data_IF_484265526041
#
_entry.id   IF_484265526041
#
_cell.length_a   1.000
_cell.length_b   1.000
_cell.length_c   1.000
_cell.angle_alpha   90.00
_cell.angle_beta   90.00
_cell.angle_gamma   90.00
#
_symmetry.space_group_name_H-M   'P 1'
#
loop_
_entity.id
_entity.type
_entity.pdbx_description
1 polymer ?
#
# COMPACT_ATOMS: atom_id res chain seq x y z
N UNK A 1 -70.88 -41.36 26.37
CA UNK A 1 -72.29 -40.52 25.39
C UNK A 1 -71.96 -39.15 25.49
N UNK A 2 -71.18 -38.57 24.40
CA UNK A 2 -71.57 -37.90 22.85
C UNK A 2 -72.29 -36.46 23.66
N UNK A 3 -71.27 -35.61 22.68
CA UNK A 3 -71.44 -34.55 21.87
C UNK A 3 -72.42 -32.50 22.40
N UNK A 4 -71.29 -32.13 22.39
CA UNK A 4 -71.74 -31.09 21.40
C UNK A 4 -70.88 -30.06 21.44
N UNK A 5 -69.73 -29.79 20.84
CA UNK A 5 -69.44 -28.88 19.67
C UNK A 5 -69.86 -27.79 18.94
N UNK A 6 -69.03 -26.75 18.63
CA UNK A 6 -69.44 -25.20 18.19
C UNK A 6 -68.59 -24.47 19.05
N UNK A 7 -67.98 -23.31 18.88
CA UNK A 7 -67.00 -22.74 16.71
C UNK A 7 -65.89 -21.70 17.80
N UNK A 8 -64.99 -22.07 16.83
CA UNK A 8 -64.01 -21.25 16.34
C UNK A 8 -64.57 -19.68 16.47
N UNK A 9 -63.21 -18.80 16.64
CA UNK A 9 -62.88 -17.54 16.03
C UNK A 9 -61.27 -17.54 16.66
N UNK A 10 -60.69 -17.42 15.52
CA UNK A 10 -59.35 -16.76 14.91
C UNK A 10 -59.14 -15.25 15.66
N UNK A 11 -58.41 -14.77 16.13
CA UNK A 11 -57.78 -13.66 17.12
C UNK A 11 -56.56 -13.53 16.68
N UNK A 12 -55.18 -14.27 15.94
CA UNK A 12 -53.96 -13.90 15.98
C UNK A 12 -53.47 -12.56 15.52
N UNK A 13 -53.69 -11.66 16.97
CA UNK A 13 -52.93 -10.14 16.29
C UNK A 13 -51.47 -9.96 16.55
N UNK A 14 -50.94 -9.59 15.47
CA UNK A 14 -49.61 -9.64 15.00
C UNK A 14 -48.83 -8.49 16.04
N UNK A 15 -48.35 -8.36 16.54
CA UNK A 15 -46.89 -7.22 17.09
C UNK A 15 -46.19 -7.61 15.80
N UNK A 16 -45.78 -6.18 15.47
CA UNK A 16 -44.97 -5.67 14.34
C UNK A 16 -45.05 -4.31 14.46
N UNK A 17 -44.17 -3.60 14.95
CA UNK A 17 -43.15 -1.98 14.62
C UNK A 17 -42.02 -2.56 15.47
N UNK A 18 -40.72 -3.42 15.28
CA UNK A 18 -39.64 -3.11 14.87
C UNK A 18 -39.04 -2.22 15.18
N UNK A 19 -38.10 -1.91 16.14
CA UNK A 19 -37.17 -1.13 16.54
C UNK A 19 -36.36 -0.96 15.75
N UNK A 20 -35.76 -0.08 14.95
CA UNK A 20 -34.51 0.67 13.84
C UNK A 20 -33.71 0.19 15.41
N UNK A 21 -32.71 0.11 15.00
CA UNK A 21 -30.94 0.37 16.03
C UNK A 21 -30.21 -1.41 15.97
N UNK A 22 -30.15 -1.60 14.96
CA UNK A 22 -28.92 -2.74 14.79
C UNK A 22 -27.70 -1.55 15.38
N UNK A 23 -27.63 -1.73 16.67
CA UNK A 23 -26.50 -1.71 17.29
C UNK A 23 -25.49 -2.70 16.91
N UNK A 24 -24.47 -2.41 16.24
CA UNK A 24 -22.77 -3.22 16.21
C UNK A 24 -22.58 -3.34 17.55
N UNK A 25 -23.44 -4.48 17.96
CA UNK A 25 -22.91 -4.52 19.73
C UNK A 25 -21.07 -4.66 19.57
N UNK A 26 -20.75 -4.18 20.19
CA UNK A 26 -18.76 -3.80 20.43
C UNK A 26 -18.65 -4.92 21.07
N UNK A 27 -17.68 -6.28 19.58
CA UNK A 27 -16.95 -7.04 20.27
C UNK A 27 -15.52 -6.81 21.08
N UNK A 28 -14.83 -6.05 21.14
CA UNK A 28 -14.07 -4.72 22.05
C UNK A 28 -13.51 -5.68 23.03
N UNK A 29 -14.22 -6.35 23.79
CA UNK A 29 -14.50 -7.38 25.38
C UNK A 29 -13.59 -8.47 24.98
N UNK A 30 -14.52 -9.22 23.41
CA UNK A 30 -13.97 -10.69 23.26
C UNK A 30 -12.46 -10.47 22.04
N UNK A 31 -12.20 -9.67 22.02
CA UNK A 31 -11.12 -9.91 21.45
C UNK A 31 -9.67 -9.20 22.00
N UNK A 32 -9.80 -8.41 23.08
CA UNK A 32 -8.78 -7.73 24.29
C UNK A 32 -8.57 -9.27 24.77
N UNK A 33 -9.40 -10.01 25.30
CA UNK A 33 -9.38 -11.16 26.10
C UNK A 33 -8.16 -12.21 25.12
N UNK A 34 -8.94 -12.71 23.69
CA UNK A 34 -8.22 -13.34 22.99
C UNK A 34 -6.77 -12.82 22.35
N UNK A 35 -6.77 -11.59 22.59
CA UNK A 35 -5.36 -11.10 22.20
C UNK A 35 -4.33 -11.13 23.49
N UNK A 36 -4.65 -10.92 24.53
CA UNK A 36 -4.35 -11.39 26.03
C UNK A 36 -3.68 -12.81 25.83
N UNK A 37 -4.74 -14.04 25.87
CA UNK A 37 -4.30 -15.02 25.88
C UNK A 37 -3.67 -15.58 24.41
N UNK A 38 -3.23 -14.65 23.38
CA UNK A 38 -2.71 -14.84 22.57
C UNK A 38 -0.83 -14.94 22.84
N UNK A 39 -1.08 -13.28 23.48
CA UNK A 39 0.12 -13.02 24.08
C UNK A 39 0.67 -14.14 24.99
N UNK A 40 -0.07 -14.15 26.13
CA UNK A 40 0.46 -15.56 27.05
C UNK A 40 0.78 -17.03 26.20
N UNK A 41 0.68 -16.94 25.39
CA UNK A 41 0.77 -18.19 24.35
C UNK A 41 1.92 -17.83 23.65
N UNK A 42 2.63 -16.81 23.45
CA UNK A 42 3.34 -16.22 22.33
C UNK A 42 4.49 -16.30 23.47
N UNK A 43 4.33 -15.39 24.82
CA UNK A 43 5.11 -16.07 26.21
C UNK A 43 5.72 -17.42 26.75
N UNK A 44 4.80 -18.01 26.43
CA UNK A 44 5.22 -19.38 26.30
C UNK A 44 5.78 -20.54 25.12
N UNK A 45 6.48 -19.92 24.59
CA UNK A 45 6.50 -19.99 23.09
C UNK A 45 5.88 -20.95 22.08
N UNK A 46 4.04 -20.99 22.60
CA UNK A 46 3.32 -21.74 22.08
C UNK A 46 3.10 -21.03 20.83
N UNK A 47 3.75 -21.01 19.55
CA UNK A 47 3.58 -19.78 18.54
C UNK A 47 2.54 -20.56 17.83
N UNK A 48 2.07 -21.46 17.69
CA UNK A 48 0.98 -22.65 16.80
C UNK A 48 -0.41 -21.63 17.27
N UNK A 49 -0.60 -22.03 19.43
CA UNK A 49 -1.97 -21.56 19.50
C UNK A 49 -1.74 -19.53 19.63
N UNK A 50 -1.32 -19.18 19.67
CA UNK A 50 -0.43 -17.52 19.80
C UNK A 50 -1.06 -17.26 18.49
N UNK A 51 -0.90 -18.26 17.06
CA UNK A 51 -1.10 -17.37 15.65
C UNK A 51 -2.22 -18.06 15.11
N UNK A 52 -2.87 -18.95 15.80
CA UNK A 52 -4.31 -19.33 15.69
C UNK A 52 -5.36 -18.23 16.27
N UNK A 53 -5.06 -17.88 17.48
CA UNK A 53 -5.86 -16.76 18.00
C UNK A 53 -5.46 -15.60 17.13
N UNK A 54 -4.84 -15.32 16.84
CA UNK A 54 -4.08 -14.03 16.23
C UNK A 54 -4.70 -14.09 15.26
N UNK A 55 -4.99 -15.31 13.77
CA UNK A 55 -5.74 -15.33 12.94
C UNK A 55 -7.03 -15.02 12.95
N UNK A 56 -7.47 -15.65 13.85
CA UNK A 56 -9.12 -15.80 13.77
C UNK A 56 -9.59 -14.49 14.46
N UNK A 57 -8.77 -13.45 15.01
CA UNK A 57 -9.10 -12.22 15.22
C UNK A 57 -9.53 -11.49 13.99
N UNK A 58 -8.41 -11.44 13.24
CA UNK A 58 -7.88 -11.05 12.13
C UNK A 58 -9.27 -11.38 10.95
N UNK A 59 -9.60 -12.95 10.97
CA UNK A 59 -10.85 -13.49 10.02
C UNK A 59 -12.13 -12.67 10.36
N UNK A 60 -12.27 -12.10 11.66
CA UNK A 60 -13.09 -11.15 12.18
C UNK A 60 -13.07 -9.94 11.90
N UNK A 61 -12.45 -8.95 12.10
CA UNK A 61 -11.39 -7.92 12.22
C UNK A 61 -10.23 -7.52 11.52
N UNK A 62 -10.16 -7.75 10.37
CA UNK A 62 -8.84 -7.91 9.42
C UNK A 62 -8.26 -6.66 9.79
N UNK A 63 -8.48 -5.86 10.22
CA UNK A 63 -8.17 -4.20 10.25
C UNK A 63 -7.48 -3.62 11.62
N UNK A 64 -7.36 -4.97 12.91
CA UNK A 64 -6.81 -5.10 13.90
C UNK A 64 -5.78 -4.46 14.18
N UNK A 65 -5.18 -3.68 14.07
CA UNK A 65 -3.71 -3.30 14.16
C UNK A 65 -3.42 -4.02 15.43
N UNK A 66 -3.65 -4.24 16.37
CA UNK A 66 -3.35 -5.13 17.72
C UNK A 66 -2.82 -6.79 17.25
N UNK A 67 -4.14 -7.30 16.39
CA UNK A 67 -4.25 -8.93 15.91
C UNK A 67 -2.79 -8.78 15.26
N UNK A 68 -2.35 -7.77 13.98
CA UNK A 68 -1.65 -7.63 12.96
C UNK A 68 0.05 -7.87 13.63
N UNK A 69 -0.12 -6.80 14.67
CA UNK A 69 1.40 -6.74 14.93
C UNK A 69 2.11 -8.31 16.26
N UNK A 70 0.51 -8.53 16.42
CA UNK A 70 0.56 -9.94 17.29
C UNK A 70 1.31 -10.80 16.23
N UNK A 71 0.36 -11.17 15.09
CA UNK A 71 0.36 -11.93 14.18
C UNK A 71 2.23 -11.81 13.86
N UNK A 72 1.88 -10.16 13.26
CA UNK A 72 3.92 -10.17 13.18
C UNK A 72 5.13 -10.91 14.15
N UNK A 73 4.95 -10.40 14.85
CA UNK A 73 5.95 -10.96 16.54
C UNK A 73 5.56 -12.38 16.28
N UNK A 74 4.55 -13.00 16.11
CA UNK A 74 4.66 -14.66 16.55
C UNK A 74 5.09 -15.04 15.18
N UNK A 75 5.20 -14.75 14.42
CA UNK A 75 5.92 -15.44 12.89
C UNK A 75 7.41 -15.07 12.80
N UNK A 76 7.67 -13.64 13.32
CA UNK A 76 9.27 -13.42 13.42
C UNK A 76 9.77 -14.34 14.40
N UNK A 77 9.12 -14.81 15.69
CA UNK A 77 10.12 -15.78 16.67
C UNK A 77 9.81 -17.21 16.05
N UNK A 78 8.55 -17.72 15.29
CA UNK A 78 8.54 -18.59 15.00
C UNK A 78 9.76 -18.87 14.48
N UNK A 79 9.84 -17.93 13.54
CA UNK A 79 11.21 -17.94 11.87
C UNK A 79 12.20 -17.93 13.01
N UNK A 80 13.01 -17.05 13.80
CA UNK A 80 13.99 -17.00 14.72
C UNK A 80 14.33 -18.21 15.39
N UNK A 81 13.09 -19.21 15.98
CA UNK A 81 13.09 -20.52 16.59
C UNK A 81 13.75 -21.48 15.40
N UNK A 82 13.21 -21.36 14.56
CA UNK A 82 13.70 -22.21 13.37
C UNK A 82 14.90 -22.04 12.81
N UNK A 83 15.09 -20.90 12.52
CA UNK A 83 16.50 -20.69 12.43
C UNK A 83 18.07 -21.09 13.60
N UNK A 84 17.13 -20.91 14.90
CA UNK A 84 18.10 -20.99 16.10
C UNK A 84 18.00 -22.80 16.26
N UNK A 85 17.27 -23.71 15.65
CA UNK A 85 17.09 -25.31 15.55
C UNK A 85 17.70 -25.69 14.50
N UNK A 86 17.33 -25.09 13.50
CA UNK A 86 17.93 -25.44 11.92
C UNK A 86 18.62 -24.87 11.34
N UNK A 87 19.19 -23.65 12.09
CA UNK A 87 20.47 -22.80 11.31
C UNK A 87 21.81 -23.71 10.52
N UNK A 88 21.79 -24.52 11.68
CA UNK A 88 23.64 -25.36 11.33
C UNK A 88 23.11 -26.74 9.93
N UNK A 89 21.51 -26.91 9.83
CA UNK A 89 21.19 -27.77 8.64
C UNK A 89 20.62 -26.91 7.19
N UNK A 90 21.32 -27.85 6.08
CA UNK A 90 20.72 -27.42 4.74
C UNK A 90 19.32 -27.83 5.02
N UNK A 91 18.33 -27.60 4.11
CA UNK A 91 17.14 -27.54 4.25
C UNK A 91 17.02 -28.72 3.81
N UNK A 92 17.66 -29.45 3.22
CA UNK A 92 17.90 -30.70 2.23
C UNK A 92 18.04 -32.00 3.64
N UNK A 93 18.73 -31.44 4.19
CA UNK A 93 18.28 -32.91 5.86
C UNK A 93 17.32 -32.62 6.90
N UNK A 94 16.85 -31.96 6.42
CA UNK A 94 15.26 -31.50 7.05
C UNK A 94 14.00 -32.44 6.81
N UNK A 95 13.09 -33.33 7.44
CA UNK A 95 11.97 -34.15 6.97
C UNK A 95 11.25 -33.27 6.30
N UNK A 96 10.31 -33.81 5.74
CA UNK A 96 8.97 -33.37 5.31
C UNK A 96 8.26 -32.29 5.39
N UNK A 97 7.96 -32.82 6.86
CA UNK A 97 7.11 -32.04 8.04
C UNK A 97 7.72 -30.92 8.38
N UNK A 98 8.81 -31.21 8.52
CA UNK A 98 10.12 -29.71 8.95
C UNK A 98 9.84 -28.86 7.57
N UNK A 99 10.13 -29.00 7.01
CA UNK A 99 9.88 -28.73 5.63
C UNK A 99 8.94 -27.88 5.26
N UNK A 100 8.27 -28.09 4.95
CA UNK A 100 6.55 -28.06 5.05
C UNK A 100 6.39 -26.74 6.03
N UNK A 101 6.46 -26.83 7.48
CA UNK A 101 6.43 -26.18 8.51
C UNK A 101 7.30 -24.78 8.26
N UNK A 102 8.34 -24.95 7.89
CA UNK A 102 9.19 -23.69 7.48
C UNK A 102 8.67 -23.12 6.23
N UNK A 103 8.14 -23.77 5.44
CA UNK A 103 8.10 -22.99 4.10
C UNK A 103 6.23 -22.29 4.41
N UNK A 104 5.32 -23.02 5.35
CA UNK A 104 4.35 -22.80 5.67
C UNK A 104 4.58 -21.50 6.35
N UNK A 105 5.25 -21.00 7.63
CA UNK A 105 5.74 -19.67 8.56
C UNK A 105 6.17 -18.68 7.33
N UNK A 106 7.20 -19.16 6.50
CA UNK A 106 7.73 -17.89 5.36
C UNK A 106 6.58 -17.50 4.55
N UNK A 107 5.30 -18.30 4.38
CA UNK A 107 4.28 -17.85 2.94
C UNK A 107 3.44 -16.90 4.38
N UNK A 108 3.09 -17.44 5.09
CA UNK A 108 2.45 -16.46 6.02
C UNK A 108 2.61 -15.20 6.41
N UNK A 109 4.23 -14.99 6.61
CA UNK A 109 5.29 -13.53 6.78
C UNK A 109 4.99 -13.26 5.84
N UNK A 110 5.19 -13.41 4.66
CA UNK A 110 5.40 -13.13 3.23
C UNK A 110 3.83 -12.32 3.02
N UNK A 111 2.98 -13.40 3.10
CA UNK A 111 1.53 -12.63 2.79
C UNK A 111 1.22 -11.62 4.09
N UNK A 112 1.35 -11.39 4.87
CA UNK A 112 1.02 -10.49 6.07
C UNK A 112 2.49 -8.89 5.47
N UNK A 113 3.08 -9.03 5.12
CA UNK A 113 3.99 -8.31 4.61
C UNK A 113 3.96 -7.74 3.56
N UNK A 114 3.34 -8.31 2.79
CA UNK A 114 2.39 -8.13 0.96
C UNK A 114 1.07 -7.09 1.48
N UNK A 115 0.55 -7.50 2.66
CA UNK A 115 -0.91 -6.59 3.31
C UNK A 115 -0.50 -5.19 3.88
N UNK A 116 0.65 -5.50 4.92
CA UNK A 116 1.17 -4.57 5.31
C UNK A 116 1.97 -3.02 4.91
N UNK A 117 1.78 -3.52 3.14
CA UNK A 117 2.64 -2.76 2.02
C UNK A 117 4.48 -2.86 2.12
N UNK A 118 4.85 -3.99 3.46
CA UNK A 118 6.15 -3.78 3.41
C UNK A 118 6.44 -4.35 2.26
N UNK A 119 6.61 -4.77 0.50
CA UNK A 119 6.51 -5.15 0.04
C UNK A 119 8.01 -5.53 -0.25
N UNK A 120 9.36 -4.78 0.11
CA UNK A 120 10.76 -5.43 -0.05
C UNK A 120 10.53 -6.55 1.13
N UNK A 121 10.58 -6.47 2.12
CA UNK A 121 10.43 -8.02 3.18
C UNK A 121 9.47 -8.85 2.95
N UNK A 122 8.17 -8.58 1.91
CA UNK A 122 7.54 -9.68 1.56
C UNK A 122 8.27 -10.41 0.19
N UNK A 123 8.65 -9.77 -0.24
CA UNK A 123 9.62 -10.58 -1.37
C UNK A 123 10.74 -11.46 -0.88
N UNK A 124 11.59 -11.42 0.15
CA UNK A 124 12.58 -11.47 0.82
C UNK A 124 11.91 -13.01 1.19
N UNK A 125 10.81 -13.05 2.07
CA UNK A 125 10.05 -13.65 2.95
C UNK A 125 9.46 -14.75 1.98
N UNK A 126 8.68 -14.52 0.76
CA UNK A 126 8.38 -15.65 -0.51
C UNK A 126 9.44 -16.20 -0.95
N UNK A 127 10.59 -15.56 -0.80
CA UNK A 127 11.74 -16.09 -1.87
C UNK A 127 12.45 -17.36 -0.79
N UNK A 128 12.33 -16.69 0.46
CA UNK A 128 12.67 -18.22 1.36
C UNK A 128 11.97 -19.03 1.48
N UNK A 129 10.93 -19.43 0.92
CA UNK A 129 9.64 -20.28 0.88
C UNK A 129 10.18 -21.84 0.00
N UNK A 130 10.93 -20.86 -1.01
CA UNK A 130 11.34 -21.98 -2.01
C UNK A 130 13.01 -22.66 -2.03
N UNK A 131 13.23 -21.86 -0.42
CA UNK A 131 14.82 -22.71 0.39
C UNK A 131 13.80 -24.06 0.81
N UNK A 132 12.50 -24.22 0.89
CA UNK A 132 12.05 -25.74 1.66
C UNK A 132 10.97 -25.97 0.40
N UNK A 133 10.21 -25.40 0.01
CA UNK A 133 9.48 -26.17 -1.05
C UNK A 133 9.54 -25.19 -2.27
N UNK A 134 10.62 -26.02 -3.32
CA UNK A 134 10.98 -25.32 -4.51
C UNK A 134 9.63 -24.92 -5.80
N UNK A 135 8.42 -25.56 -5.09
CA UNK A 135 7.54 -25.80 -6.20
C UNK A 135 5.92 -24.98 -5.78
N UNK A 136 6.54 -23.97 -4.92
CA UNK A 136 5.32 -23.61 -3.83
C UNK A 136 4.71 -22.69 -4.84
N UNK A 137 3.50 -22.91 -5.46
CA UNK A 137 2.84 -22.14 -5.83
C UNK A 137 2.55 -21.03 -5.84
N UNK A 138 2.04 -21.12 -4.38
CA UNK A 138 1.13 -19.67 -3.73
C UNK A 138 2.47 -18.76 -3.40
N UNK A 139 4.10 -18.66 -3.08
CA UNK A 139 4.58 -18.54 -3.15
C UNK A 139 4.95 -17.74 -4.44
N UNK A 140 4.92 -18.29 -5.86
CA UNK A 140 5.13 -17.86 -6.85
C UNK A 140 3.92 -16.70 -7.62
N UNK A 141 2.88 -16.70 -7.12
CA UNK A 141 1.24 -15.56 -7.34
C UNK A 141 1.75 -14.49 -6.08
N UNK A 142 2.59 -14.50 -4.80
CA UNK A 142 2.76 -13.54 -4.52
C UNK A 142 3.88 -12.92 -4.31
N UNK A 143 4.99 -13.22 -5.44
CA UNK A 143 5.78 -12.36 -5.68
C UNK A 143 5.70 -12.05 -7.41
N UNK A 144 4.68 -12.47 -8.21
CA UNK A 144 4.30 -11.75 -9.43
C UNK A 144 3.39 -10.81 -9.06
N UNK A 145 2.34 -10.70 -7.72
CA UNK A 145 1.76 -9.72 -7.27
C UNK A 145 2.67 -8.46 -6.57
N UNK A 146 3.52 -8.67 -5.71
CA UNK A 146 4.69 -7.60 -5.77
C UNK A 146 5.40 -6.82 -6.33
N UNK A 147 5.98 -8.03 -7.58
CA UNK A 147 6.35 -7.35 -8.78
C UNK A 147 5.60 -6.18 -9.34
N UNK A 148 4.70 -6.60 -9.84
CA UNK A 148 3.14 -5.64 -10.02
C UNK A 148 2.94 -4.29 -9.06
N UNK A 149 3.47 -4.33 -8.32
CA UNK A 149 3.09 -3.53 -6.87
C UNK A 149 4.29 -2.44 -7.21
N UNK A 150 5.79 -2.86 -6.79
CA UNK A 150 6.58 -2.10 -7.54
C UNK A 150 6.53 -1.60 -8.90
N UNK A 151 6.65 -2.06 -9.78
CA UNK A 151 6.23 -1.49 -11.10
C UNK A 151 5.13 0.06 -11.11
N UNK A 152 3.76 -0.08 -10.58
CA UNK A 152 2.77 0.56 -10.39
C UNK A 152 3.75 1.59 -9.71
N UNK A 153 4.55 1.77 -8.04
CA UNK A 153 5.09 2.09 -7.55
C UNK A 153 6.01 3.54 -7.89
N UNK A 154 6.85 3.52 -9.03
CA UNK A 154 8.05 3.36 -9.51
C UNK A 154 7.38 4.57 -10.75
N UNK A 155 6.29 3.93 -11.21
CA UNK A 155 5.88 4.98 -12.32
C UNK A 155 4.79 5.49 -11.64
N UNK A 156 4.12 5.84 -10.85
CA UNK A 156 3.60 7.08 -9.94
C UNK A 156 4.55 8.13 -9.28
N UNK A 157 5.60 7.54 -9.14
CA UNK A 157 6.81 8.49 -8.57
C UNK A 157 7.45 9.35 -9.81
N UNK A 158 7.18 8.67 -10.99
CA UNK A 158 7.99 9.25 -12.52
C UNK A 158 7.07 10.34 -12.46
N UNK A 159 5.54 9.91 -12.58
CA UNK A 159 4.28 10.68 -12.99
C UNK A 159 4.83 12.47 -12.17
N UNK A 160 4.59 11.85 -10.67
CA UNK A 160 5.04 12.80 -9.98
C UNK A 160 5.87 14.13 -9.96
N UNK A 161 7.54 13.13 -10.09
CA UNK A 161 8.27 14.07 -10.79
C UNK A 161 8.69 14.62 -11.75
N UNK A 162 7.92 14.09 -13.02
CA UNK A 162 7.24 14.93 -14.38
C UNK A 162 6.34 16.32 -14.16
N UNK A 163 5.73 15.84 -13.04
CA UNK A 163 4.71 16.86 -13.06
C UNK A 163 4.91 18.29 -12.16
N UNK A 164 5.77 18.06 -11.29
CA UNK A 164 6.74 18.53 -10.32
C UNK A 164 7.42 19.55 -11.29
N UNK A 165 8.57 18.73 -12.67
CA UNK A 165 9.26 19.69 -13.52
C UNK A 165 8.60 20.49 -14.57
N UNK A 166 7.30 20.22 -14.84
CA UNK A 166 6.44 21.27 -15.44
C UNK A 166 6.19 22.34 -14.96
N UNK A 167 5.71 22.35 -13.33
CA UNK A 167 5.47 23.07 -12.87
C UNK A 167 6.85 24.20 -13.00
N UNK A 168 7.63 23.90 -12.57
CA UNK A 168 9.13 24.21 -12.29
C UNK A 168 9.44 25.03 -13.47
N UNK A 169 9.18 24.65 -14.72
CA UNK A 169 9.71 25.07 -16.20
C UNK A 169 8.32 26.03 -16.16
N UNK A 170 7.34 25.87 -16.00
CA UNK A 170 6.27 27.03 -16.11
C UNK A 170 6.22 28.37 -15.46
N UNK A 171 7.04 27.82 -14.13
CA UNK A 171 7.18 29.28 -12.94
C UNK A 171 8.70 30.03 -14.00
N UNK A 172 9.78 29.57 -14.27
CA UNK A 172 10.78 29.48 -14.65
C UNK A 172 10.54 30.65 -15.83
N UNK A 173 9.65 29.93 -17.00
CA UNK A 173 9.22 30.55 -18.44
C UNK A 173 8.32 31.82 -17.73
N UNK A 174 7.44 31.81 -16.85
CA UNK A 174 6.64 33.71 -16.46
C UNK A 174 7.51 34.43 -15.70
N UNK A 175 8.45 34.19 -14.89
CA UNK A 175 9.77 34.82 -14.92
C UNK A 175 10.40 35.18 -15.96
N UNK A 176 11.14 34.30 -16.74
CA UNK A 176 11.72 35.05 -17.65
C UNK A 176 10.77 35.92 -18.53
N UNK A 177 9.69 35.77 -19.17
CA UNK A 177 9.06 36.42 -19.94
C UNK A 177 8.74 37.53 -19.26
N UNK A 178 8.69 37.55 -18.31
CA UNK A 178 8.45 39.29 -16.88
C UNK A 178 9.86 39.79 -17.04
N UNK A 179 10.99 39.28 -17.20
CA UNK A 179 12.51 39.89 -17.25
C UNK A 179 12.49 40.28 -19.07
N UNK A 180 11.93 39.96 -19.92
CA UNK A 180 11.79 40.04 -21.09
C UNK A 180 11.69 41.35 -21.52
N UNK A 181 9.99 41.57 -21.19
CA UNK A 181 9.24 43.01 -20.87
C UNK A 181 9.72 43.98 -20.12
N UNK A 182 10.25 43.82 -19.64
CA UNK A 182 11.20 44.85 -18.38
C UNK A 182 11.87 45.51 -19.28
N UNK A 183 12.58 44.47 -19.64
CA UNK A 183 14.18 44.94 -20.45
C UNK A 183 13.55 45.91 -21.69
N UNK A 184 12.88 45.38 -22.35
CA UNK A 184 11.92 45.93 -23.45
C UNK A 184 11.69 47.14 -23.29
N UNK A 185 11.16 47.50 -22.33
CA UNK A 185 10.51 48.59 -21.65
C UNK A 185 11.63 49.75 -21.34
N UNK A 186 12.55 49.05 -21.28
CA UNK A 186 14.26 49.75 -20.66
C UNK A 186 15.11 49.74 -21.57
N UNK A 187 14.60 49.67 -22.82
CA UNK A 187 15.37 49.85 -24.06
C UNK A 187 16.41 48.49 -24.15
N UNK A 188 16.35 47.34 -23.31
CA UNK A 188 17.81 46.77 -23.07
C UNK A 188 17.35 45.75 -23.90
N UNK A 189 17.82 45.85 -24.83
CA UNK A 189 17.24 44.84 -25.77
C UNK A 189 18.13 43.34 -25.96
N UNK A 190 19.89 43.20 -25.23
CA UNK A 190 20.40 42.32 -25.35
C UNK A 190 20.09 41.25 -23.69
N UNK A 191 19.34 42.36 -23.01
CA UNK A 191 18.52 41.25 -21.91
C UNK A 191 17.37 40.50 -22.28
N UNK A 192 16.48 41.69 -22.86
CA UNK A 192 15.07 40.85 -23.42
C UNK A 192 15.23 39.83 -24.10
N UNK A 193 16.66 39.53 -25.48
CA UNK A 193 17.01 38.75 -25.92
C UNK A 193 17.10 37.51 -25.04
N UNK A 194 17.96 37.44 -24.47
CA UNK A 194 18.66 36.63 -23.59
C UNK A 194 17.66 35.71 -22.42
N UNK A 195 16.98 36.80 -22.40
CA UNK A 195 15.31 36.16 -21.11
C UNK A 195 14.78 35.27 -22.62
N UNK A 196 14.34 35.87 -23.56
CA UNK A 196 13.16 34.89 -24.67
C UNK A 196 14.27 33.76 -24.98
N UNK A 197 15.61 33.80 -25.30
CA UNK A 197 16.35 32.60 -25.55
C UNK A 197 15.98 31.58 -24.23
N UNK A 198 16.43 32.17 -23.42
CA UNK A 198 16.21 30.77 -22.03
C UNK A 198 14.65 30.15 -22.04
N UNK A 199 13.74 31.36 -22.61
CA UNK A 199 12.15 30.28 -22.71
C UNK A 199 11.97 29.43 -23.45
N UNK A 200 12.54 29.82 -24.53
CA UNK A 200 12.79 28.88 -25.73
C UNK A 200 13.86 27.56 -25.35
N UNK A 201 14.82 27.52 -24.53
CA UNK A 201 15.17 26.23 -23.99
C UNK A 201 14.99 25.55 -23.17
N UNK A 202 13.74 26.38 -22.61
CA UNK A 202 12.80 25.45 -21.33
C UNK A 202 11.44 24.75 -22.57
N UNK A 203 11.37 25.73 -23.48
CA UNK A 203 9.70 25.45 -24.53
C UNK A 203 10.33 25.80 -25.87
N UNK A 204 10.67 24.91 -26.34
CA UNK A 204 11.78 25.71 -28.07
C UNK A 204 10.27 25.97 -29.02
N UNK A 205 8.90 25.23 -28.84
CA UNK A 205 8.42 25.97 -29.57
C UNK A 205 6.97 26.67 -28.91
N UNK A 206 7.50 27.70 -28.08
CA UNK A 206 6.99 28.78 -27.06
C UNK A 206 6.08 29.97 -28.34
N UNK A 207 4.63 30.02 -28.52
CA UNK A 207 4.63 30.61 -29.67
C UNK A 207 4.76 32.27 -29.09
N UNK A 208 4.54 32.49 -27.28
CA UNK A 208 4.66 34.24 -27.02
C UNK A 208 5.91 34.22 -27.24
N UNK A 209 7.34 33.67 -26.48
CA UNK A 209 8.67 33.40 -27.03
C UNK A 209 9.00 34.10 -28.80
N UNK A 210 8.55 33.16 -29.22
CA UNK A 210 9.01 33.58 -31.14
C UNK A 210 8.42 34.83 -31.33
N UNK A 211 7.19 35.13 -30.80
CA UNK A 211 6.48 36.82 -31.42
C UNK A 211 7.17 38.05 -30.83
N UNK A 212 7.90 38.06 -29.11
CA UNK A 212 8.67 38.83 -27.74
C UNK A 212 10.19 38.50 -28.75
N UNK A 213 10.65 37.88 -29.95
CA UNK A 213 12.33 37.98 -30.34
C UNK A 213 11.68 38.28 -31.50
N UNK A 214 10.78 38.50 -32.04
CA UNK A 214 10.66 39.39 -33.36
C UNK A 214 10.16 40.30 -33.30
N UNK A 215 9.84 40.93 -32.10
CA UNK A 215 9.77 42.31 -31.75
C UNK A 215 10.75 42.56 -31.49
N UNK A 216 11.90 42.17 -30.60
CA UNK A 216 13.06 42.68 -30.14
C UNK A 216 13.89 42.83 -31.22
N UNK A 217 13.81 42.16 -32.41
CA UNK A 217 14.58 42.25 -33.68
C UNK A 217 14.35 43.52 -34.00
N UNK A 218 13.06 43.57 -34.20
CA UNK A 218 12.52 44.55 -35.00
C UNK A 218 12.91 46.17 -34.42
N UNK A 219 12.54 46.17 -32.97
CA UNK A 219 12.67 47.46 -32.40
C UNK A 219 14.26 47.75 -32.16
N UNK A 220 15.45 46.88 -32.26
CA UNK A 220 16.90 46.61 -32.30
C UNK A 220 17.32 47.14 -33.71
N UNK A 221 16.62 47.08 -35.34
CA UNK A 221 16.79 47.67 -36.32
C UNK A 221 16.53 48.82 -36.49
N UNK A 222 15.27 49.65 -35.77
CA UNK A 222 14.84 50.92 -35.14
C UNK A 222 16.17 51.79 -34.92
N UNK A 223 16.81 51.27 -33.93
CA UNK A 223 18.35 52.24 -32.79
C UNK A 223 19.57 52.05 -33.46
N UNK A 224 19.28 51.30 -34.70
CA UNK A 224 20.64 51.16 -35.60
C UNK A 224 20.81 52.18 -36.65
#
# INVERSE_FOLDING_TARGET
>A
MIHKIIVSCLTVQLIWLQGCSGTKKFQTGSNAQSLEAAKIYLDQEQYYQARKIAKEILKQDPGNREAEKLMALVLDREIARHKAVFGDRLPADLNDQEREGQAKTWLERSELLMQLGQYNRAVEAAENVFLYDPNNRRASEILDRLRGKFTDSIDKQKEISREAAREEIYVRVRQYREQALLAMQQKQWGVARMSVRKIQLLIPDDPEARKLEEEIKAQEKLQT
#
